data_IF_904320202980
#
_entry.id   IF_904320202980
#
_cell.length_a   1.000
_cell.length_b   1.000
_cell.length_c   1.000
_cell.angle_alpha   90.00
_cell.angle_beta   90.00
_cell.angle_gamma   90.00
#
_symmetry.space_group_name_H-M   'P 1'
#
loop_
_entity.id
_entity.type
_entity.pdbx_description
1 polymer ?
#
# COMPACT_ATOMS: atom_id res chain seq x y z
N UNK A 1 12.59 -38.36 28.07
CA UNK A 1 12.04 -37.99 27.01
C UNK A 1 12.18 -36.59 26.74
N UNK A 2 13.54 -36.36 26.16
CA UNK A 2 13.65 -34.74 26.04
C UNK A 2 13.49 -34.37 24.82
N UNK A 3 12.23 -33.73 24.22
CA UNK A 3 11.97 -33.35 22.76
C UNK A 3 13.59 -32.19 22.79
N UNK A 4 14.37 -31.97 21.98
CA UNK A 4 15.74 -31.16 21.86
C UNK A 4 14.57 -30.04 20.51
N UNK A 5 14.07 -28.91 21.21
CA UNK A 5 13.95 -27.97 20.13
C UNK A 5 15.15 -27.54 19.75
N UNK A 6 15.39 -28.10 18.23
CA UNK A 6 16.20 -27.69 17.28
C UNK A 6 16.05 -26.58 17.02
N UNK A 7 16.04 -25.51 17.06
CA UNK A 7 16.15 -24.07 16.51
C UNK A 7 16.90 -23.58 15.11
N UNK A 8 16.42 -24.35 14.46
CA UNK A 8 16.66 -23.88 13.26
C UNK A 8 16.79 -22.34 12.60
N UNK A 9 17.97 -21.49 13.17
CA UNK A 9 18.12 -20.33 12.53
C UNK A 9 18.73 -20.68 11.11
N UNK A 10 18.52 -21.17 10.40
CA UNK A 10 18.19 -21.18 8.79
C UNK A 10 17.90 -19.65 8.46
N UNK A 11 18.86 -19.07 7.68
CA UNK A 11 18.98 -17.68 7.36
C UNK A 11 17.42 -17.99 6.34
N UNK A 12 16.42 -16.76 6.88
CA UNK A 12 14.94 -17.54 6.26
C UNK A 12 15.38 -16.46 4.98
N UNK A 13 15.06 -16.93 4.13
CA UNK A 13 15.21 -16.27 2.26
C UNK A 13 13.73 -16.33 2.54
N UNK A 14 13.23 -15.67 2.78
CA UNK A 14 11.83 -16.29 2.53
C UNK A 14 11.21 -15.14 2.76
N UNK A 15 9.88 -14.34 2.63
CA UNK A 15 9.10 -13.13 2.78
C UNK A 15 8.32 -13.35 4.57
N UNK A 16 8.73 -12.52 5.15
CA UNK A 16 7.88 -12.57 6.29
C UNK A 16 6.16 -11.41 6.12
N UNK A 17 5.42 -12.09 6.24
CA UNK A 17 4.60 -11.45 6.66
C UNK A 17 3.47 -11.61 8.16
N UNK A 18 3.24 -10.06 8.69
CA UNK A 18 2.89 -9.85 9.77
C UNK A 18 1.39 -9.87 9.66
N UNK A 19 0.12 -10.76 10.44
CA UNK A 19 -0.82 -10.73 10.15
C UNK A 19 -1.47 -10.38 11.75
N UNK A 20 -2.15 -9.17 11.38
CA UNK A 20 -3.17 -8.66 12.93
C UNK A 20 -4.48 -8.79 13.05
N UNK A 21 -5.37 -9.20 13.76
CA UNK A 21 -6.59 -9.35 13.46
C UNK A 21 -7.29 -7.82 14.77
N UNK A 22 -7.63 -7.25 14.27
CA UNK A 22 -8.04 -5.85 14.78
C UNK A 22 -9.26 -6.05 16.02
N UNK A 23 -9.19 -5.33 16.55
CA UNK A 23 -10.77 -5.47 17.83
C UNK A 23 -11.88 -5.62 17.23
N UNK A 24 -12.12 -4.67 15.89
CA UNK A 24 -13.31 -4.49 15.26
C UNK A 24 -13.72 -5.60 13.95
N UNK A 25 -12.91 -6.64 14.59
CA UNK A 25 -12.82 -8.21 13.42
C UNK A 25 -11.87 -7.81 12.26
N UNK A 26 -11.46 -6.48 11.61
CA UNK A 26 -10.62 -6.79 10.14
C UNK A 26 -9.36 -7.02 10.57
N UNK A 27 -8.77 -7.31 9.27
CA UNK A 27 -7.50 -8.37 9.51
C UNK A 27 -6.64 -6.91 8.57
N UNK A 28 -5.13 -7.45 9.29
CA UNK A 28 -4.46 -5.98 8.74
C UNK A 28 -2.93 -7.15 8.03
N UNK A 29 -2.68 -7.31 7.25
CA UNK A 29 -1.51 -7.65 6.88
C UNK A 29 -0.30 -6.65 6.13
N UNK A 30 0.96 -7.19 6.57
CA UNK A 30 2.13 -6.08 6.33
C UNK A 30 3.00 -7.24 5.98
N UNK A 31 3.89 -6.42 4.82
CA UNK A 31 5.15 -7.72 4.54
C UNK A 31 6.37 -6.97 4.96
N UNK A 32 7.10 -7.63 5.89
CA UNK A 32 8.19 -6.87 6.59
C UNK A 32 9.22 -6.00 5.98
N UNK A 33 9.51 -6.83 4.97
CA UNK A 33 10.63 -6.14 4.17
C UNK A 33 10.21 -4.66 3.38
N UNK A 34 9.34 -4.72 2.44
CA UNK A 34 8.87 -3.54 1.95
C UNK A 34 8.39 -2.66 2.65
N UNK A 35 7.68 -2.87 3.91
CA UNK A 35 6.92 -2.15 5.17
C UNK A 35 5.58 -2.28 4.59
N UNK A 36 5.18 -2.64 3.24
CA UNK A 36 3.69 -2.59 2.70
C UNK A 36 2.61 -3.09 3.64
N UNK A 37 1.52 -2.38 3.95
CA UNK A 37 0.81 -3.22 4.56
C UNK A 37 -1.08 -2.67 3.50
N UNK A 38 -1.93 -3.99 3.71
CA UNK A 38 -3.37 -3.75 3.36
C UNK A 38 -4.04 -4.24 4.31
N UNK A 39 -5.52 -4.01 4.14
CA UNK A 39 -6.10 -4.64 5.14
C UNK A 39 -7.33 -5.29 4.73
N UNK A 40 -8.05 -6.38 4.96
CA UNK A 40 -9.65 -7.35 4.53
C UNK A 40 -10.67 -7.36 5.42
N UNK A 41 -11.76 -7.53 5.30
CA UNK A 41 -12.35 -8.12 6.40
C UNK A 41 -12.28 -9.27 6.68
N UNK A 42 -12.06 -10.04 6.09
CA UNK A 42 -11.79 -11.61 6.62
C UNK A 42 -10.04 -11.87 6.13
N UNK A 43 -9.19 -12.72 6.63
CA UNK A 43 -7.67 -13.19 6.92
C UNK A 43 -7.60 -13.45 4.82
N UNK A 44 -8.00 -13.99 4.57
CA UNK A 44 -7.66 -13.91 2.91
C UNK A 44 -7.87 -13.11 2.40
N UNK A 45 -8.87 -11.65 2.26
CA UNK A 45 -8.84 -10.42 2.02
C UNK A 45 -7.57 -9.27 2.45
N UNK A 46 -7.12 -9.30 3.10
CA UNK A 46 -6.40 -8.67 3.97
C UNK A 46 -4.56 -9.20 2.88
N UNK A 47 -4.37 -10.74 2.97
CA UNK A 47 -3.20 -11.41 2.38
C UNK A 47 -3.64 -10.73 0.08
N UNK A 48 -4.67 -11.02 0.28
CA UNK A 48 -4.95 -10.82 -1.45
C UNK A 48 -4.73 -9.20 -1.86
N UNK A 49 -5.13 -8.47 -0.89
CA UNK A 49 -4.80 -6.90 -0.91
C UNK A 49 -4.09 -6.47 -0.56
N UNK A 50 -3.04 -7.21 -0.02
CA UNK A 50 -1.31 -7.18 0.43
C UNK A 50 -0.78 -7.64 -0.72
N UNK A 51 -0.93 -9.10 -1.26
CA UNK A 51 -0.03 -8.79 -2.51
C UNK A 51 0.14 -8.13 -3.97
N UNK A 52 -1.19 -7.42 -3.76
CA UNK A 52 -1.83 -6.45 -4.81
C UNK A 52 -1.33 -5.02 -4.59
N UNK A 53 -1.11 -4.86 -3.38
CA UNK A 53 -0.32 -3.51 -2.72
C UNK A 53 1.18 -3.53 -2.79
N UNK A 54 1.81 -4.61 -2.86
CA UNK A 54 3.17 -4.99 -2.41
C UNK A 54 4.03 -4.99 -4.13
N UNK A 55 3.07 -5.47 -5.45
CA UNK A 55 2.99 -5.61 -6.61
C UNK A 55 3.32 -4.07 -7.13
N UNK A 56 2.01 -3.39 -6.77
CA UNK A 56 1.71 -1.67 -6.89
C UNK A 56 3.43 -1.13 -6.55
N UNK A 57 3.70 -1.14 -4.94
CA UNK A 57 4.69 -0.31 -4.62
C UNK A 57 6.46 -0.79 -5.76
N UNK A 58 6.14 -1.97 -5.95
CA UNK A 58 7.44 -2.56 -6.94
C UNK A 58 7.32 -1.90 -8.51
N UNK A 59 6.43 -1.79 -8.62
CA UNK A 59 6.15 -0.85 -10.09
C UNK A 59 5.47 -2.53 -11.16
N UNK A 60 5.37 -3.19 -10.39
CA UNK A 60 5.06 -4.65 -11.21
C UNK A 60 3.70 -5.04 -12.04
N UNK A 61 2.66 -4.18 -11.01
CA UNK A 61 1.47 -4.13 -11.85
C UNK A 61 0.83 -2.44 -11.75
N UNK A 62 0.09 -1.79 -12.62
CA UNK A 62 -0.56 -0.19 -12.48
C UNK A 62 0.35 0.38 -13.31
N UNK A 63 -0.05 1.76 -13.57
CA UNK A 63 0.13 2.37 -15.03
C UNK A 63 0.79 3.63 -13.89
N UNK A 64 2.11 3.97 -14.25
CA UNK A 64 3.06 5.07 -13.79
C UNK A 64 2.36 6.26 -14.09
N UNK A 65 1.85 7.70 -13.42
CA UNK A 65 1.78 9.15 -13.92
C UNK A 65 2.78 9.89 -13.31
N UNK A 66 3.97 9.88 -14.36
CA UNK A 66 4.74 10.80 -14.29
C UNK A 66 4.91 11.82 -15.19
N UNK A 67 3.90 12.02 -15.62
CA UNK A 67 3.93 13.91 -16.89
C UNK A 67 2.27 14.00 -16.40
N UNK A 68 2.48 15.69 -16.71
CA UNK A 68 0.99 16.38 -16.67
C UNK A 68 -0.08 16.01 -17.46
N UNK A 69 0.85 15.31 -19.14
CA UNK A 69 -0.28 14.92 -20.00
C UNK A 69 -1.23 13.04 -19.40
N UNK A 70 -0.36 12.48 -18.92
CA UNK A 70 -1.17 11.23 -18.08
C UNK A 70 -1.89 11.47 -17.17
N UNK A 71 -1.47 12.42 -16.42
CA UNK A 71 -2.04 12.86 -15.03
C UNK A 71 -3.73 13.01 -15.75
N UNK A 72 -3.46 14.44 -16.49
CA UNK A 72 -5.07 14.66 -17.18
C UNK A 72 -5.90 13.73 -17.82
N UNK A 73 -5.40 12.84 -18.35
CA UNK A 73 -6.23 11.69 -18.74
C UNK A 73 -6.53 11.07 -17.88
N UNK A 74 -5.85 10.54 -16.52
CA UNK A 74 -6.76 9.80 -15.56
C UNK A 74 -7.59 10.88 -14.99
N UNK A 75 -7.76 12.01 -14.50
CA UNK A 75 -8.50 12.91 -14.13
C UNK A 75 -10.28 13.13 -14.88
N UNK A 76 -9.88 13.00 -16.56
CA UNK A 76 -10.69 12.89 -17.03
C UNK A 76 -11.66 11.58 -17.24
N UNK A 77 -10.63 10.61 -16.76
CA UNK A 77 -11.25 9.32 -16.75
C UNK A 77 -12.82 8.86 -15.05
N UNK A 78 -11.56 9.68 -14.30
CA UNK A 78 -12.42 9.94 -13.09
C UNK A 78 -13.50 11.30 -12.93
N UNK A 79 -13.72 11.77 -13.68
CA UNK A 79 -14.94 13.09 -13.93
C UNK A 79 -14.41 13.94 -13.30
N UNK A 80 -13.02 14.14 -12.99
CA UNK A 80 -12.46 15.29 -12.43
C UNK A 80 -11.70 16.41 -13.37
N UNK A 81 -12.22 17.70 -13.37
CA UNK A 81 -11.70 18.30 -13.96
C UNK A 81 -9.89 18.74 -14.12
N UNK A 82 -9.58 18.43 -14.89
CA UNK A 82 -8.09 18.64 -14.43
C UNK A 82 -7.49 19.74 -14.76
N UNK A 83 -8.17 21.00 -15.19
CA UNK A 83 -8.22 22.91 -15.12
C UNK A 83 -8.35 23.37 -13.65
N UNK A 84 -9.50 22.71 -12.92
CA UNK A 84 -9.92 22.90 -11.53
C UNK A 84 -8.95 22.50 -10.68
N UNK A 85 -8.07 21.30 -10.68
CA UNK A 85 -7.29 20.49 -10.07
C UNK A 85 -6.17 21.44 -9.95
N UNK A 86 -5.35 21.63 -11.27
CA UNK A 86 -4.51 22.49 -11.45
C UNK A 86 -3.95 24.03 -11.32
N UNK A 87 -5.83 24.68 -11.43
CA UNK A 87 -5.83 25.92 -10.24
C UNK A 87 -5.61 25.98 -8.82
N UNK A 88 -6.52 24.79 -8.40
CA UNK A 88 -6.55 24.74 -6.92
C UNK A 88 -4.98 24.35 -6.27
N UNK A 89 -3.98 23.45 -7.31
CA UNK A 89 -2.83 23.55 -6.70
C UNK A 89 -1.96 24.63 -6.84
N UNK A 90 -1.98 25.57 -7.89
CA UNK A 90 -1.50 26.76 -8.21
C UNK A 90 -1.93 28.07 -6.68
N UNK A 91 -3.31 27.49 -6.30
CA UNK A 91 -3.36 28.40 -5.32
C UNK A 91 -3.16 28.21 -4.17
N UNK A 92 -2.64 26.85 -3.78
CA UNK A 92 -2.37 26.03 -2.52
C UNK A 92 -1.23 25.66 -2.56
N UNK A 93 0.02 26.11 -2.77
CA UNK A 93 1.31 25.59 -3.18
C UNK A 93 1.99 25.16 -1.58
N UNK A 94 1.33 24.99 -0.65
CA UNK A 94 2.02 24.45 0.23
C UNK A 94 1.25 23.73 0.96
N UNK A 95 1.61 22.96 2.14
CA UNK A 95 0.60 22.47 3.43
C UNK A 95 -0.05 23.32 4.15
N UNK A 96 -0.98 23.01 4.27
CA UNK A 96 -1.74 24.61 5.27
C UNK A 96 -1.38 24.42 6.46
N UNK A 97 -1.63 25.98 7.27
CA UNK A 97 -0.62 26.75 8.16
C UNK A 97 -0.79 25.74 9.60
N UNK A 98 -1.51 25.01 10.23
CA UNK A 98 -1.48 23.83 11.14
C UNK A 98 -0.72 22.51 11.06
N UNK A 99 -0.19 21.91 9.70
CA UNK A 99 0.60 21.14 9.24
C UNK A 99 2.24 21.45 8.98
N UNK A 100 2.64 23.01 9.04
CA UNK A 100 3.81 23.53 8.66
C UNK A 100 4.33 23.69 10.45
#
# INVERSE_FOLDING_TARGET
>A
MSTETSTNDDVRSGQTITLTQADDGWWVARDEATGVASQGETREDALANLDEAVALHKGEIGESIDTWEEEKEALDDLGIDPEEVQQARDEHDGLPDFMQ
#
